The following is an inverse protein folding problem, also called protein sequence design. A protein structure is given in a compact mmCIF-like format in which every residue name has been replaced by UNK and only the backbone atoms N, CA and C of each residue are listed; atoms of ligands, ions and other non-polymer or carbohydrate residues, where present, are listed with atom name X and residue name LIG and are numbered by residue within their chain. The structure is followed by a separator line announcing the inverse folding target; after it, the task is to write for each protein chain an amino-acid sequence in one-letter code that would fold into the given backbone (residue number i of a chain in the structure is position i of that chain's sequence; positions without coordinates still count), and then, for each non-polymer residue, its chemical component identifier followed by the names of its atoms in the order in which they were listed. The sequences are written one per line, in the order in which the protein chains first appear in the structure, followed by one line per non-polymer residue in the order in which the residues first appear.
data_IF_906150655753
#
_entry.id   IF_906150655753
#
_cell.length_a   1.000
_cell.length_b   1.000
_cell.length_c   1.000
_cell.angle_alpha   90.00
_cell.angle_beta   90.00
_cell.angle_gamma   90.00
#
_symmetry.space_group_name_H-M   'P 1'
#
loop_
_entity.id
_entity.type
_entity.pdbx_description
1 polymer ?
#
# COMPACT_ATOMS: atom_id res chain seq x y z
N UNK A 1 -19.24 -39.55 -2.66
CA UNK A 1 -18.15 -39.23 -3.38
C UNK A 1 -18.27 -38.04 -4.14
N UNK A 2 -19.16 -37.68 -4.95
CA UNK A 2 -19.66 -36.71 -5.61
C UNK A 2 -19.62 -35.21 -5.03
N UNK A 3 -20.43 -35.04 -4.17
CA UNK A 3 -21.13 -33.81 -3.23
C UNK A 3 -20.00 -33.30 -2.17
N UNK A 4 -19.21 -34.23 -2.25
CA UNK A 4 -17.97 -33.81 -1.17
C UNK A 4 -17.01 -33.32 -2.26
N UNK A 5 -16.72 -33.54 -3.31
CA UNK A 5 -16.11 -32.97 -4.40
C UNK A 5 -16.38 -31.70 -4.81
N UNK A 6 -18.05 -31.62 -4.91
CA UNK A 6 -18.68 -29.86 -5.29
C UNK A 6 -18.38 -29.12 -4.09
N UNK A 7 -18.36 -29.49 -3.19
CA UNK A 7 -17.44 -28.72 -1.18
C UNK A 7 -16.53 -28.25 -1.84
N UNK A 8 -15.44 -29.18 -1.86
CA UNK A 8 -13.75 -28.69 -1.94
C UNK A 8 -13.92 -27.66 -3.11
N UNK A 9 -14.55 -27.91 -4.06
CA UNK A 9 -14.35 -26.83 -5.41
C UNK A 9 -14.68 -25.31 -5.31
N UNK A 10 -15.96 -25.38 -4.20
CA UNK A 10 -16.33 -24.23 -3.85
C UNK A 10 -15.93 -23.50 -2.70
N UNK A 11 -14.92 -23.94 -1.97
CA UNK A 11 -13.95 -23.58 -0.84
C UNK A 11 -13.05 -23.00 -1.61
N UNK A 12 -12.42 -23.89 -2.83
CA UNK A 12 -10.79 -23.41 -3.62
C UNK A 12 -11.36 -21.87 -4.20
N UNK A 13 -12.42 -22.12 -5.07
CA UNK A 13 -12.86 -20.45 -5.87
C UNK A 13 -13.25 -19.48 -4.88
N UNK A 14 -12.94 -19.40 -3.28
CA UNK A 14 -13.35 -18.00 -2.05
C UNK A 14 -12.39 -17.52 -2.24
N UNK A 15 -10.99 -18.49 -1.91
CA UNK A 15 -9.67 -17.92 -1.58
C UNK A 15 -9.26 -17.09 -3.22
N UNK A 16 -9.50 -16.30 -3.94
CA UNK A 16 -9.25 -15.42 -5.06
C UNK A 16 -9.46 -14.47 -4.52
N UNK A 17 -10.41 -14.27 -3.60
CA UNK A 17 -11.15 -12.75 -3.47
C UNK A 17 -10.18 -11.97 -2.54
N UNK A 18 -9.68 -12.55 -1.83
CA UNK A 18 -9.25 -11.64 -0.49
C UNK A 18 -8.36 -10.50 -1.05
N UNK A 19 -8.32 -9.31 0.15
CA UNK A 19 -7.18 -9.07 0.05
C UNK A 19 -5.90 -9.07 0.23
N UNK A 20 -4.53 -8.94 -0.31
CA UNK A 20 -3.14 -9.66 -0.17
C UNK A 20 -2.12 -8.63 -1.16
N UNK A 21 -1.60 -8.24 0.51
CA UNK A 21 -0.34 -7.27 0.30
C UNK A 21 0.44 -7.59 -0.04
N UNK A 22 1.81 -6.65 -1.14
CA UNK A 22 2.70 -6.94 -1.39
C UNK A 22 3.79 -7.37 -0.10
N UNK A 23 4.60 -8.50 -0.34
CA UNK A 23 5.09 -9.07 0.44
C UNK A 23 6.17 -8.09 1.05
N UNK A 24 7.14 -8.23 2.25
CA UNK A 24 7.32 -7.12 2.76
C UNK A 24 9.07 -7.64 2.23
N UNK A 25 9.94 -6.73 2.18
CA UNK A 25 11.06 -7.21 2.05
C UNK A 25 12.34 -6.69 2.89
N UNK A 26 13.28 -8.21 3.75
CA UNK A 26 13.74 -7.38 4.61
C UNK A 26 15.59 -7.66 4.31
N UNK A 27 15.44 -7.48 2.44
CA UNK A 27 16.70 -7.12 1.93
C UNK A 27 16.87 -6.57 0.58
N UNK A 28 17.59 -6.32 -0.27
CA UNK A 28 17.83 -5.90 -1.85
C UNK A 28 17.45 -6.76 -2.62
N UNK A 29 17.29 -8.05 -1.89
CA UNK A 29 17.53 -9.41 -2.98
C UNK A 29 16.40 -9.47 -4.10
N UNK A 30 15.96 -9.54 -5.18
CA UNK A 30 15.27 -9.80 -5.90
C UNK A 30 15.37 -11.02 -7.45
N UNK A 31 14.45 -11.52 -7.30
CA UNK A 31 14.20 -12.50 -8.63
C UNK A 31 14.30 -11.59 -10.01
N UNK A 32 14.33 -12.05 -11.36
CA UNK A 32 14.68 -11.29 -12.48
C UNK A 32 13.11 -10.43 -12.68
N UNK A 33 12.18 -11.17 -11.83
CA UNK A 33 10.74 -10.70 -12.35
C UNK A 33 10.03 -9.51 -12.09
N UNK A 34 10.99 -9.24 -10.25
CA UNK A 34 10.33 -8.67 -9.37
C UNK A 34 11.44 -7.44 -9.14
N UNK A 35 11.07 -6.16 -8.51
CA UNK A 35 11.76 -4.99 -8.00
C UNK A 35 11.49 -5.01 -6.39
N UNK A 36 12.69 -4.78 -5.83
CA UNK A 36 12.00 -3.94 -4.42
C UNK A 36 11.82 -2.54 -4.53
N UNK A 37 10.40 -2.29 -4.06
CA UNK A 37 10.12 -0.70 -3.96
C UNK A 37 10.31 -0.47 -2.50
N UNK A 38 10.74 0.87 -2.49
CA UNK A 38 10.69 1.91 -1.21
C UNK A 38 10.48 3.30 -1.40
N UNK A 39 9.28 3.55 -0.03
CA UNK A 39 8.63 4.65 -0.52
C UNK A 39 8.12 4.96 1.27
N UNK A 40 6.90 5.95 0.70
CA UNK A 40 6.31 6.34 2.37
C UNK A 40 5.04 7.00 1.87
N UNK A 41 4.19 6.50 2.53
CA UNK A 41 2.77 7.36 2.79
C UNK A 41 2.88 8.17 4.01
N UNK A 42 2.16 9.09 4.00
CA UNK A 42 2.00 10.52 5.16
C UNK A 42 0.14 10.79 4.60
N UNK A 43 0.20 11.31 5.81
CA UNK A 43 -1.40 12.05 5.86
C UNK A 43 -1.33 13.36 6.99
N UNK A 44 -1.45 14.16 6.68
CA UNK A 44 -1.38 15.94 7.11
C UNK A 44 -2.87 16.18 7.23
N UNK A 45 -2.87 16.76 8.40
CA UNK A 45 -2.91 16.46 9.37
C UNK A 45 -2.82 14.83 10.19
N UNK A 46 -1.88 13.68 10.93
CA UNK A 46 -1.94 12.64 10.90
C UNK A 46 -3.66 12.38 11.55
N UNK A 47 -3.87 11.23 11.26
CA UNK A 47 -5.22 10.56 11.89
C UNK A 47 -4.40 10.47 13.95
N UNK A 48 -5.75 11.07 14.37
CA UNK A 48 -5.50 11.35 16.00
C UNK A 48 -6.01 9.71 16.27
N UNK A 49 -5.37 8.92 16.76
CA UNK A 49 -5.78 7.79 16.99
C UNK A 49 -6.57 7.41 18.59
N UNK A 50 -6.88 8.55 19.36
CA UNK A 50 -7.02 8.37 20.54
C UNK A 50 -9.26 9.18 20.11
N UNK A 51 -8.95 10.14 19.17
CA UNK A 51 -10.46 10.71 18.85
C UNK A 51 -11.43 10.57 17.60
N UNK A 52 -10.41 9.98 16.47
CA UNK A 52 -11.02 9.58 15.59
C UNK A 52 -10.66 8.13 14.81
N UNK A 53 -10.47 7.18 16.21
CA UNK A 53 -10.41 6.09 15.56
C UNK A 53 -10.87 4.88 16.88
N UNK A 54 -11.67 4.39 16.22
CA UNK A 54 -12.54 3.15 17.51
C UNK A 54 -11.60 1.81 17.81
N UNK A 55 -11.65 1.50 19.15
CA UNK A 55 -10.78 0.31 19.48
C UNK A 55 -11.51 -0.82 19.94
N UNK A 56 -11.52 -1.97 19.94
CA UNK A 56 -11.81 -3.21 20.47
C UNK A 56 -11.18 -4.28 20.76
N UNK A 57 -11.41 -4.46 22.21
CA UNK A 57 -10.53 -5.67 22.81
C UNK A 57 -10.29 -6.94 22.30
N UNK A 58 -11.70 -7.17 21.18
CA UNK A 58 -11.92 -8.54 21.16
C UNK A 58 -11.98 -8.53 19.13
N UNK A 59 -10.89 -7.65 18.68
CA UNK A 59 -10.85 -7.71 17.08
C UNK A 59 -9.24 -8.15 16.85
N UNK A 60 -8.92 -9.06 16.70
CA UNK A 60 -7.54 -9.84 16.44
C UNK A 60 -7.06 -9.00 15.12
N UNK A 61 -6.03 -8.14 15.47
CA UNK A 61 -5.28 -7.46 14.01
C UNK A 61 -5.86 -6.24 13.65
N UNK A 62 -6.70 -5.77 15.18
CA UNK A 62 -7.55 -4.28 15.00
C UNK A 62 -6.33 -3.54 14.69
N UNK A 63 -5.11 -3.80 15.54
CA UNK A 63 -4.01 -2.31 15.36
C UNK A 63 -3.45 -2.32 14.52
N UNK A 64 -3.48 -3.01 13.70
CA UNK A 64 -2.44 -3.16 12.01
C UNK A 64 -3.43 -2.26 11.22
N UNK A 65 -4.57 -2.80 11.61
CA UNK A 65 -6.01 -2.44 9.95
C UNK A 65 -6.13 -0.72 10.41
N UNK A 66 -5.77 -0.10 11.79
CA UNK A 66 -5.76 1.34 12.57
C UNK A 66 -5.17 1.84 11.69
N UNK A 67 -3.67 1.52 12.12
CA UNK A 67 -2.16 2.03 11.75
C UNK A 67 -1.84 1.94 10.38
N UNK A 68 -2.26 0.95 9.61
CA UNK A 68 -1.67 0.96 8.07
C UNK A 68 -3.15 1.89 6.83
N UNK A 69 -2.36 1.76 5.93
CA UNK A 69 -3.29 2.21 4.64
C UNK A 69 -2.67 0.88 3.87
N UNK A 70 -4.12 0.38 3.13
CA UNK A 70 -4.26 -0.62 2.16
C UNK A 70 -4.16 0.82 0.77
N UNK A 71 -3.00 0.16 0.43
CA UNK A 71 -2.70 1.34 -1.32
C UNK A 71 -3.37 0.01 -2.96
N UNK A 72 -4.53 0.10 -3.10
CA UNK A 72 -4.49 -0.89 -4.46
C UNK A 72 -2.94 -0.27 -5.45
N UNK A 73 -2.70 -1.28 -5.89
CA UNK A 73 -1.82 -1.32 -7.03
C UNK A 73 -2.55 -2.41 -8.00
N UNK A 74 -1.39 -1.82 -9.59
CA UNK A 74 -1.79 -2.51 -10.67
C UNK A 74 -1.27 -2.41 -11.91
N UNK A 75 -1.35 -3.13 -12.10
CA UNK A 75 -0.05 -2.50 -14.17
C UNK A 75 -1.36 -1.93 -15.11
N UNK A 76 -2.13 -1.47 -14.16
CA UNK A 76 -3.23 -0.50 -15.24
C UNK A 76 -4.02 0.26 -14.15
N UNK A 77 -3.81 1.37 -14.72
CA UNK A 77 -4.45 2.60 -13.86
C UNK A 77 -5.93 2.62 -13.86
N UNK A 78 -6.46 2.10 -12.71
CA UNK A 78 -8.09 1.52 -12.41
C UNK A 78 -8.30 2.13 -11.42
N UNK A 79 -8.75 3.19 -10.90
CA UNK A 79 -9.26 3.92 -9.55
C UNK A 79 -10.43 2.65 -9.12
N UNK A 80 -10.58 2.97 -7.63
CA UNK A 80 -11.15 2.11 -6.92
C UNK A 80 -12.02 3.36 -6.51
N UNK A 81 -13.36 2.18 -6.61
CA UNK A 81 -14.94 2.74 -6.35
C UNK A 81 -14.88 2.65 -4.84
N UNK A 82 -15.07 4.18 -4.42
CA UNK A 82 -14.79 3.99 -3.00
C UNK A 82 -16.34 4.01 -1.93
N UNK A 83 -17.32 3.63 -3.16
CA UNK A 83 -18.86 3.60 -2.75
C UNK A 83 -18.95 2.20 -2.52
N UNK A 84 -17.92 1.39 -2.93
CA UNK A 84 -18.43 -0.11 -2.80
C UNK A 84 -16.74 -0.94 -2.68
N UNK A 85 -16.20 -0.85 -1.45
CA UNK A 85 -15.33 -1.92 -1.29
C UNK A 85 -14.77 -3.12 -1.98
N UNK A 86 -14.20 -3.68 -2.63
CA UNK A 86 -13.92 -4.71 -3.58
C UNK A 86 -12.83 -5.24 -3.03
N UNK A 87 -12.59 -6.34 -2.05
CA UNK A 87 -11.11 -6.61 -1.82
C UNK A 87 -10.65 -6.85 -3.14
N UNK A 88 -11.08 -7.46 -3.96
CA UNK A 88 -10.32 -7.87 -5.33
C UNK A 88 -9.47 -6.79 -6.23
N UNK A 89 -9.73 -5.40 -5.65
CA UNK A 89 -8.99 -4.37 -5.96
C UNK A 89 -8.02 -4.06 -5.14
N UNK A 90 -7.66 -4.91 -3.72
CA UNK A 90 -6.78 -4.99 -2.92
C UNK A 90 -5.74 -5.79 -3.28
N UNK A 91 -5.75 -6.78 -4.25
CA UNK A 91 -4.84 -7.55 -4.89
C UNK A 91 -3.44 -6.95 -5.12
N UNK A 92 -2.79 -7.65 -4.58
CA UNK A 92 -1.12 -6.97 -4.41
C UNK A 92 -1.40 -5.78 -4.33
N UNK A 93 -2.19 -4.97 -2.82
CA UNK A 93 -1.93 -3.97 -2.49
C UNK A 93 -0.08 -3.54 -1.94
N UNK A 94 -0.37 -2.47 -1.62
CA UNK A 94 1.11 -1.75 -0.81
C UNK A 94 0.33 -0.92 0.66
N UNK A 95 0.94 -2.35 1.76
CA UNK A 95 0.46 -1.66 2.92
C UNK A 95 1.36 -1.22 3.78
N UNK A 96 1.19 -0.10 4.19
CA UNK A 96 1.91 0.63 4.83
C UNK A 96 1.49 1.46 5.91
N UNK A 97 2.17 1.19 7.02
CA UNK A 97 2.32 2.52 8.38
C UNK A 97 2.37 3.89 7.89
N UNK A 98 1.20 4.21 8.44
CA UNK A 98 1.57 5.61 8.61
C UNK A 98 2.84 6.56 8.45
N UNK A 99 3.65 7.60 7.59
CA UNK A 99 4.71 8.07 8.44
C UNK A 99 5.71 7.59 8.12
N UNK A 100 5.90 5.95 8.21
CA UNK A 100 7.25 4.80 8.21
C UNK A 100 7.13 4.65 6.91
N UNK A 101 8.48 4.29 6.64
CA UNK A 101 9.12 4.04 5.05
C UNK A 101 8.88 2.46 5.22
N UNK A 102 8.13 2.26 3.98
CA UNK A 102 8.12 0.49 3.69
C UNK A 102 9.43 0.22 2.40
N UNK A 103 9.29 -1.09 2.48
CA UNK A 103 10.06 -1.54 1.75
C UNK A 103 9.49 -2.98 1.10
N UNK A 104 9.46 -3.00 -0.14
CA UNK A 104 7.89 -3.93 -0.79
C UNK A 104 8.88 -4.77 -2.16
N UNK A 105 8.44 -6.04 -1.91
CA UNK A 105 8.34 -6.68 -3.75
C UNK A 105 7.37 -6.42 -3.88
N UNK A 106 7.67 -6.20 -5.52
CA UNK A 106 6.93 -5.93 -6.79
C UNK A 106 7.15 -6.61 -7.79
N UNK A 107 6.24 -6.39 -8.70
CA UNK A 107 6.48 -7.34 -10.20
C UNK A 107 7.71 -6.39 -10.67
N UNK A 108 8.08 -6.31 -11.61
CA UNK A 108 9.31 -5.60 -12.46
C UNK A 108 8.35 -5.09 -13.65
N UNK A 109 7.25 -3.99 -13.33
CA UNK A 109 6.59 -3.29 -13.94
C UNK A 109 6.11 -2.33 -14.21
N UNK A 110 5.70 -0.96 -14.91
CA UNK A 110 5.30 -0.04 -14.44
C UNK A 110 3.88 -0.19 -13.50
N UNK A 111 3.76 0.10 -12.73
CA UNK A 111 2.58 -0.14 -11.43
C UNK A 111 1.82 1.15 -11.25
N UNK A 112 1.19 1.68 -11.27
CA UNK A 112 -0.30 2.19 -10.86
C UNK A 112 -0.66 2.11 -9.18
N UNK A 113 -1.18 3.29 -8.75
CA UNK A 113 -1.60 3.56 -7.40
C UNK A 113 -2.63 3.87 -7.86
N UNK A 114 -3.80 2.72 -7.53
CA UNK A 114 -5.14 3.23 -7.81
C UNK A 114 -5.67 3.59 -7.07
N UNK A 115 -5.81 3.95 -5.56
CA UNK A 115 -6.74 4.27 -4.32
C UNK A 115 -6.38 3.52 -3.42
N UNK A 116 -6.31 3.99 -2.12
CA UNK A 116 -5.64 3.46 -0.87
C UNK A 116 -7.24 3.43 0.00
N UNK A 117 -7.22 2.90 1.28
CA UNK A 117 -8.46 2.87 2.00
C UNK A 117 -7.63 2.80 3.66
N UNK A 118 -7.81 2.96 4.79
CA UNK A 118 -7.42 3.06 6.72
C UNK A 118 -8.85 2.88 6.83
N UNK A 119 -8.90 2.45 8.00
CA UNK A 119 -9.64 1.72 8.79
C UNK A 119 -9.77 3.31 10.02
N UNK A 120 -10.88 3.84 9.99
CA UNK A 120 -11.32 4.30 11.17
C UNK A 120 -11.98 3.21 12.72
N UNK A 121 -13.12 2.66 12.22
CA UNK A 121 -13.80 1.09 12.94
C UNK A 121 -12.97 0.00 12.30
N UNK A 122 -12.62 -0.71 12.93
CA UNK A 122 -12.69 -2.19 12.08
C UNK A 122 -14.36 -2.84 12.42
N UNK A 123 -14.47 -2.55 13.37
CA UNK A 123 -15.87 -3.44 13.33
C UNK A 123 -17.20 -3.17 12.64
N UNK A 124 -17.49 -1.61 12.74
CA UNK A 124 -18.38 -0.31 12.33
C UNK A 124 -17.45 -0.32 10.49
N UNK A 125 -17.11 -1.05 10.30
CA UNK A 125 -15.96 -0.57 8.56
C UNK A 125 -16.44 0.62 8.38
N UNK A 126 -15.92 1.82 9.73
CA UNK A 126 -15.72 2.74 8.90
C UNK A 126 -14.39 3.03 8.38
N UNK A 127 -14.32 3.75 7.36
CA UNK A 127 -13.61 3.91 6.70
C UNK A 127 -12.91 5.23 5.72
N UNK A 128 -11.57 5.80 5.97
CA UNK A 128 -11.43 6.97 4.94
C UNK A 128 -10.71 6.46 3.75
N UNK A 129 -10.81 6.94 2.36
CA UNK A 129 -10.16 6.88 1.21
C UNK A 129 -9.77 8.15 1.00
N UNK A 130 -8.25 7.24 -0.14
CA UNK A 130 -7.52 8.48 -0.39
C UNK A 130 -7.62 8.11 -2.21
N UNK A 131 -7.50 9.32 -2.74
CA UNK A 131 -7.83 9.44 -4.20
C UNK A 131 -6.17 8.58 -4.93
N UNK A 132 -6.45 7.92 -5.57
CA UNK A 132 -4.91 7.39 -6.24
C UNK A 132 -5.20 8.40 -7.59
N UNK A 133 -4.31 7.34 -8.56
CA UNK A 133 -3.69 7.78 -9.85
C UNK A 133 -2.59 8.57 -10.37
N UNK A 134 -1.58 7.50 -9.34
CA UNK A 134 0.19 7.72 -9.72
C UNK A 134 0.49 6.48 -9.94
N UNK A 135 1.55 6.40 -10.88
CA UNK A 135 2.14 5.50 -11.27
C UNK A 135 3.94 5.81 -10.76
N UNK A 136 4.76 4.88 -10.74
CA UNK A 136 5.80 4.86 -11.45
C UNK A 136 6.47 3.60 -12.31
N UNK A 137 7.80 4.08 -12.78
CA UNK A 137 8.22 3.09 -13.47
C UNK A 137 9.52 2.44 -13.01
N UNK A 138 9.91 1.49 -13.61
CA UNK A 138 11.04 0.66 -13.05
C UNK A 138 11.88 0.31 -14.36
N UNK A 139 13.22 1.49 -13.61
CA UNK A 139 14.37 1.77 -14.89
C UNK A 139 15.04 0.49 -15.02
N UNK A 140 15.85 0.23 -16.13
CA UNK A 140 16.57 -1.02 -17.11
C UNK A 140 17.23 -1.30 -15.73
N UNK A 141 17.11 -2.74 -15.53
CA UNK A 141 18.42 -3.12 -14.47
C UNK A 141 18.30 -3.01 -12.95
N UNK A 142 17.18 -1.80 -12.79
CA UNK A 142 17.06 -1.72 -11.03
C UNK A 142 16.64 -2.76 -10.21
N UNK A 143 17.46 -2.66 -9.15
CA UNK A 143 17.24 -4.36 -8.37
C UNK A 143 16.18 -3.41 -7.33
N UNK A 144 16.44 -2.47 -6.69
CA UNK A 144 15.53 -1.50 -6.12
C UNK A 144 15.28 0.19 -6.72
N UNK A 145 13.81 0.60 -6.18
CA UNK A 145 13.43 1.67 -6.70
C UNK A 145 12.97 2.19 -5.70
N UNK A 146 13.05 3.78 -5.25
CA UNK A 146 12.80 5.03 -4.44
C UNK A 146 11.87 5.58 -5.25
N UNK A 147 10.18 5.37 -4.77
CA UNK A 147 8.99 6.19 -5.50
C UNK A 147 8.81 7.37 -4.49
N UNK A 148 9.24 7.90 -3.70
CA UNK A 148 9.09 9.42 -3.66
C UNK A 148 8.45 9.01 -2.21
N UNK A 149 7.71 10.09 -1.20
CA UNK A 149 6.87 10.19 -0.33
C UNK A 149 5.58 10.74 -0.81
N UNK A 150 4.27 9.97 -0.76
CA UNK A 150 3.24 10.11 -0.85
C UNK A 150 2.85 11.11 -0.06
N UNK A 151 2.26 11.64 0.15
CA UNK A 151 1.53 13.25 1.06
C UNK A 151 0.10 13.52 0.41
N UNK A 152 -0.99 12.90 1.62
CA UNK A 152 -2.41 13.64 1.71
C UNK A 152 -2.62 14.44 2.69
N UNK A 153 -3.24 15.46 1.98
CA UNK A 153 -3.55 16.74 2.86
C UNK A 153 -4.50 16.45 3.29
N UNK A 154 -5.53 16.27 4.33
CA UNK A 154 -6.67 16.64 4.54
C UNK A 154 -7.25 18.09 5.41
N UNK A 155 -8.49 17.90 5.35
CA UNK A 155 -9.38 19.34 6.32
C UNK A 155 -9.93 18.53 7.78
N UNK A 156 -10.35 19.15 8.10
CA UNK A 156 -11.39 18.82 9.52
C UNK A 156 -12.63 17.64 9.37
N UNK A 157 -12.66 17.52 7.82
CA UNK A 157 -14.12 16.59 7.87
C UNK A 157 -13.39 15.20 7.24
N UNK A 158 -11.70 15.20 6.92
CA UNK A 158 -11.55 14.09 6.58
C UNK A 158 -11.65 14.07 4.63
N UNK A 159 -11.80 15.53 3.94
CA UNK A 159 -12.24 15.66 2.91
C UNK A 159 -9.97 15.80 2.61
N UNK A 160 -9.89 14.87 1.34
CA UNK A 160 -8.62 15.80 0.93
C UNK A 160 -8.37 16.13 0.32
N UNK A 161 -7.23 17.24 0.17
CA UNK A 161 -7.42 18.78 0.10
C UNK A 161 -6.38 19.14 -1.46
N UNK A 162 -5.41 17.97 -1.17
CA UNK A 162 -4.25 18.15 -1.80
C UNK A 162 -3.05 16.60 -1.21
N UNK A 163 -2.67 16.26 -2.70
CA UNK A 163 -1.62 14.88 -2.81
C UNK A 163 -0.57 15.58 -3.70
N UNK A 164 0.88 15.33 -2.43
CA UNK A 164 2.19 15.82 -2.92
C UNK A 164 2.81 14.41 -3.37
N UNK A 165 3.84 14.63 -4.07
CA UNK A 165 5.19 13.80 -4.32
C UNK A 165 6.26 14.34 -3.60
N UNK A 166 6.91 13.81 -2.39
CA UNK A 166 8.11 14.52 -2.10
C UNK A 166 9.42 14.34 -2.15
N UNK A 167 10.33 14.21 -2.61
CA UNK A 167 11.57 13.93 -2.49
C UNK A 167 12.05 13.48 -1.38
N UNK A 168 12.15 12.19 -0.55
CA UNK A 168 12.71 12.56 0.95
C UNK A 168 14.10 11.38 1.05
N UNK A 169 14.06 11.31 -0.13
CA UNK A 169 15.69 10.52 0.01
C UNK A 169 16.95 10.19 1.28
N UNK A 170 17.11 11.17 1.70
CA UNK A 170 18.28 11.43 2.69
C UNK A 170 17.18 10.73 3.89
N UNK A 171 16.14 10.49 4.61
CA UNK A 171 15.18 10.16 5.25
C UNK A 171 15.16 8.38 5.06
N UNK A 172 15.05 8.20 4.34
CA UNK A 172 15.00 6.60 3.84
C UNK A 172 16.56 5.55 3.92
N UNK A 173 17.38 6.23 4.41
CA UNK A 173 18.67 6.02 4.35
C UNK A 173 18.53 4.90 5.73
N UNK A 174 18.19 5.39 6.68
CA UNK A 174 18.07 4.82 8.01
C UNK A 174 17.29 3.18 7.56
N UNK A 175 15.79 3.32 7.01
CA UNK A 175 14.96 2.30 6.83
C UNK A 175 15.80 1.38 5.50
N UNK A 176 16.66 1.65 4.74
CA UNK A 176 18.15 1.28 3.77
C UNK A 176 19.00 -0.07 4.55
N UNK A 177 19.36 0.95 5.93
CA UNK A 177 20.17 0.37 6.69
C UNK A 177 19.75 -0.61 7.65
N UNK A 178 18.79 -0.99 8.06
CA UNK A 178 18.34 -2.13 8.85
C UNK A 178 17.60 -3.00 7.72
N UNK A 179 17.26 -2.81 6.04
CA UNK A 179 17.50 -3.95 5.24
C UNK A 179 18.63 -4.39 4.70
N UNK A 180 20.38 -4.18 5.22
CA UNK A 180 21.03 -4.07 5.05
C UNK A 180 21.41 -3.70 3.61
N UNK A 181 21.28 -2.51 3.10
CA UNK A 181 21.38 -2.08 1.53
C UNK A 181 21.88 -0.40 1.86
N UNK A 182 22.61 -0.19 0.63
CA UNK A 182 23.07 0.96 0.44
C UNK A 182 22.12 1.80 0.15
N UNK A 183 22.08 3.63 -0.32
CA UNK A 183 21.24 4.32 -0.57
C UNK A 183 21.84 4.27 -2.21
N UNK A 184 22.90 4.16 -2.95
CA UNK A 184 23.55 4.28 -3.75
C UNK A 184 23.18 2.67 -4.50
N UNK A 185 22.11 1.76 -4.09
CA UNK A 185 21.88 0.33 -4.60
C UNK A 185 20.45 0.83 -5.05
N UNK A 186 20.14 1.81 -4.81
CA UNK A 186 18.61 2.26 -4.89
C UNK A 186 18.37 3.51 -6.13
N UNK A 187 17.40 2.80 -7.06
CA UNK A 187 17.35 3.81 -8.28
C UNK A 187 16.12 4.92 -8.48
N UNK A 188 16.30 5.83 -8.39
CA UNK A 188 15.25 7.25 -8.27
C UNK A 188 13.92 7.05 -9.04
N UNK A 189 12.67 6.12 -9.21
CA UNK A 189 11.41 6.78 -9.74
C UNK A 189 10.17 7.21 -9.11
N UNK A 190 10.63 8.55 -8.57
CA UNK A 190 9.85 9.14 -8.04
C UNK A 190 8.44 8.99 -8.73
N UNK A 191 7.28 8.84 -7.84
CA UNK A 191 6.01 8.65 -8.11
C UNK A 191 5.67 9.91 -9.18
N UNK A 192 4.62 9.40 -10.31
CA UNK A 192 4.15 10.45 -11.48
C UNK A 192 2.97 10.40 -11.65
N UNK A 193 2.00 11.25 -11.98
CA UNK A 193 0.49 11.63 -12.02
C UNK A 193 -0.11 11.15 -13.08
N UNK A 194 -1.15 10.43 -13.00
CA UNK A 194 -1.62 9.79 -14.42
C UNK A 194 -2.39 11.77 -14.81
N UNK A 195 -1.70 11.58 -16.17
CA UNK A 195 -2.39 12.39 -17.20
C UNK A 195 -3.99 12.08 -18.07
#
# INVERSE_FOLDING_TARGET
MKKALLVVLCLALQACALPRPLPPATDLKTEASEVIVIGKIELVPPINGEFEQRRYWNVFGEERMLNHVLMATGAKNRPVDASAFAGSDFRDSLEAEWGVPFIVKAPRQRTFLNGAVTYLDVREQDRLWFPGGYYFDVPEGARAVYIGTLRYHRNDFNRITKVEVVDERRDIAAALKTAGGAPLQVRPSLLKRVR
#
